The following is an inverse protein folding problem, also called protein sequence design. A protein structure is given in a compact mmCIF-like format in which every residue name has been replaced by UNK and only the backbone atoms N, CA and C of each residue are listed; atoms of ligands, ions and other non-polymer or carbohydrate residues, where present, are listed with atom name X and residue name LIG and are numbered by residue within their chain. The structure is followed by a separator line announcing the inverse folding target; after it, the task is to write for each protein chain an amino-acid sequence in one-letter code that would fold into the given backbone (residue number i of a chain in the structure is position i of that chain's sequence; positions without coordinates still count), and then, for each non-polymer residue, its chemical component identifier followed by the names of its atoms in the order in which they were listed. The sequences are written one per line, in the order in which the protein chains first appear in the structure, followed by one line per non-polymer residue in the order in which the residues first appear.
data_IF_873305918080
#
_entry.id   IF_873305918080
#
_cell.length_a   1.000
_cell.length_b   1.000
_cell.length_c   1.000
_cell.angle_alpha   90.00
_cell.angle_beta   90.00
_cell.angle_gamma   90.00
#
_symmetry.space_group_name_H-M   'P 1'
#
loop_
_entity.id
_entity.type
_entity.pdbx_description
1 polymer ?
#
# COMPACT_ATOMS: atom_id res chain seq x y z
N UNK A 1 -24.92 9.35 -24.40
CA UNK A 1 -23.55 10.14 -24.17
C UNK A 1 -22.48 10.25 -25.35
N UNK A 2 -22.00 8.92 -25.56
CA UNK A 2 -21.98 8.68 -26.96
C UNK A 2 -21.72 9.07 -28.35
N UNK A 3 -23.08 8.99 -28.66
CA UNK A 3 -23.54 9.98 -29.41
C UNK A 3 -23.54 11.38 -30.01
N UNK A 4 -24.18 12.03 -28.75
CA UNK A 4 -23.96 13.26 -28.91
C UNK A 4 -22.63 13.76 -28.44
N UNK A 5 -21.57 13.09 -28.14
CA UNK A 5 -20.01 13.31 -27.74
C UNK A 5 -19.60 13.43 -29.51
N UNK A 6 -20.40 12.39 -30.07
CA UNK A 6 -19.60 11.85 -31.90
C UNK A 6 -20.30 13.13 -32.31
N UNK A 7 -21.81 13.58 -32.06
CA UNK A 7 -21.55 14.87 -33.00
C UNK A 7 -21.20 16.30 -32.59
N UNK A 8 -20.81 16.59 -31.22
CA UNK A 8 -20.24 17.45 -31.56
C UNK A 8 -18.51 17.88 -31.84
N UNK A 9 -17.85 16.46 -32.08
CA UNK A 9 -17.01 16.34 -32.57
C UNK A 9 -16.93 16.39 -33.98
N UNK A 10 -18.05 15.64 -34.58
CA UNK A 10 -18.45 16.02 -36.08
C UNK A 10 -18.54 17.71 -36.97
N UNK A 11 -18.87 18.34 -35.47
CA UNK A 11 -19.37 19.77 -36.15
C UNK A 11 -18.74 20.38 -35.57
N UNK A 12 -17.15 20.06 -34.82
CA UNK A 12 -15.80 20.27 -34.73
C UNK A 12 -16.34 21.38 -33.80
N UNK A 13 -17.21 21.36 -32.96
CA UNK A 13 -17.15 22.70 -31.78
C UNK A 13 -16.15 22.42 -30.77
N UNK A 14 -15.57 23.19 -30.32
CA UNK A 14 -14.64 23.47 -29.28
C UNK A 14 -15.03 22.86 -28.11
N UNK A 15 -14.30 22.40 -27.68
CA UNK A 15 -14.29 21.91 -25.59
C UNK A 15 -13.75 23.14 -24.62
N UNK A 16 -14.52 22.96 -24.11
CA UNK A 16 -14.65 24.17 -22.97
C UNK A 16 -13.33 24.93 -23.01
N UNK A 17 -12.28 23.92 -22.41
CA UNK A 17 -11.03 24.68 -22.08
C UNK A 17 -9.99 25.15 -23.16
N UNK A 18 -10.86 24.55 -24.53
CA UNK A 18 -9.91 25.29 -25.85
C UNK A 18 -10.81 27.01 -25.91
N UNK A 19 -12.09 26.64 -25.77
CA UNK A 19 -13.41 27.82 -26.45
C UNK A 19 -12.43 28.94 -24.92
N UNK A 20 -11.92 28.41 -23.90
CA UNK A 20 -11.81 29.59 -22.73
C UNK A 20 -10.25 30.44 -23.02
N UNK A 21 -9.55 29.53 -24.09
CA UNK A 21 -8.14 29.69 -24.35
C UNK A 21 -8.26 30.58 -25.99
N UNK A 22 -8.97 30.06 -26.67
CA UNK A 22 -9.06 30.84 -27.99
C UNK A 22 -10.03 31.87 -28.12
N UNK A 23 -11.35 31.73 -27.30
CA UNK A 23 -12.94 32.31 -27.73
C UNK A 23 -13.33 32.10 -28.90
N UNK A 24 -12.93 30.74 -29.72
CA UNK A 24 -13.34 30.59 -30.73
C UNK A 24 -14.75 29.27 -30.23
N UNK A 25 -15.63 29.39 -30.89
CA UNK A 25 -16.79 28.37 -30.87
C UNK A 25 -16.56 26.78 -31.31
N UNK A 26 -15.70 27.34 -32.83
CA UNK A 26 -15.24 25.87 -33.33
C UNK A 26 -13.56 25.75 -33.11
N UNK A 27 -13.70 24.36 -33.39
CA UNK A 27 -12.09 23.80 -33.31
C UNK A 27 -11.46 24.67 -34.45
N UNK A 28 -9.70 25.11 -34.20
CA UNK A 28 -9.04 25.21 -35.27
C UNK A 28 -8.30 23.93 -35.18
N UNK A 29 -7.67 23.59 -36.95
CA UNK A 29 -6.71 22.72 -37.45
C UNK A 29 -5.26 22.52 -36.27
N UNK A 30 -5.21 23.53 -35.29
CA UNK A 30 -4.02 23.10 -34.17
C UNK A 30 -4.37 23.15 -32.67
N UNK A 31 -6.10 22.91 -32.78
CA UNK A 31 -6.61 22.10 -31.21
C UNK A 31 -7.02 20.37 -31.61
N UNK A 32 -5.64 19.75 -31.05
CA UNK A 32 -6.36 18.41 -30.68
C UNK A 32 -7.32 17.84 -29.50
N UNK A 33 -7.84 18.67 -29.00
CA UNK A 33 -8.52 18.38 -28.23
C UNK A 33 -10.19 17.94 -28.53
N UNK A 34 -10.54 16.80 -28.26
CA UNK A 34 -11.90 16.23 -28.43
C UNK A 34 -12.97 16.33 -27.03
N UNK A 35 -13.87 16.17 -27.67
CA UNK A 35 -15.13 16.34 -26.88
C UNK A 35 -15.12 14.95 -26.09
N UNK A 36 -14.75 14.31 -24.49
CA UNK A 36 -15.16 13.08 -24.33
C UNK A 36 -16.31 13.19 -23.48
N UNK A 37 -16.72 11.75 -23.61
CA UNK A 37 -18.60 11.58 -22.99
C UNK A 37 -18.55 11.48 -21.41
N UNK A 38 -17.44 11.48 -20.79
CA UNK A 38 -17.37 11.73 -19.51
C UNK A 38 -17.24 12.99 -18.81
N UNK A 39 -16.37 14.04 -19.89
CA UNK A 39 -16.17 15.46 -19.33
C UNK A 39 -17.56 16.01 -19.59
N UNK A 40 -18.44 15.30 -20.73
CA UNK A 40 -19.69 15.83 -21.18
C UNK A 40 -20.46 15.92 -19.93
N UNK A 41 -20.58 14.23 -19.76
CA UNK A 41 -21.61 14.37 -18.45
C UNK A 41 -21.32 14.81 -16.96
N UNK A 42 -20.05 15.16 -17.02
CA UNK A 42 -19.60 16.34 -15.81
C UNK A 42 -20.12 17.51 -15.88
N UNK A 43 -20.41 17.82 -17.32
CA UNK A 43 -20.08 19.65 -17.60
C UNK A 43 -21.81 19.93 -17.34
N UNK A 44 -22.72 18.90 -17.86
CA UNK A 44 -24.61 18.62 -17.96
C UNK A 44 -25.11 18.54 -16.50
N UNK A 45 -24.32 17.61 -15.74
CA UNK A 45 -24.67 17.70 -14.09
C UNK A 45 -24.16 18.90 -13.32
N UNK A 46 -23.80 19.96 -13.36
CA UNK A 46 -23.19 21.15 -13.11
C UNK A 46 -23.90 21.78 -12.77
N UNK A 47 -24.48 22.44 -11.37
CA UNK A 47 -25.51 23.46 -10.72
C UNK A 47 -25.64 24.30 -11.33
N UNK A 48 -24.57 25.14 -11.95
CA UNK A 48 -24.14 26.88 -12.57
C UNK A 48 -25.38 26.81 -13.79
N UNK A 49 -25.71 25.43 -14.73
CA UNK A 49 -26.81 25.63 -15.95
C UNK A 49 -28.29 26.00 -15.26
N UNK A 50 -28.77 25.64 -13.93
CA UNK A 50 -29.64 26.17 -13.73
C UNK A 50 -29.87 27.36 -12.55
N UNK A 51 -28.68 28.14 -12.73
CA UNK A 51 -28.58 29.28 -12.24
C UNK A 51 -28.05 29.26 -10.66
N UNK A 52 -27.90 27.94 -9.89
CA UNK A 52 -27.00 28.04 -8.62
C UNK A 52 -25.53 27.56 -8.74
N UNK A 53 -25.05 28.85 -7.63
CA UNK A 53 -23.38 28.70 -7.24
C UNK A 53 -23.47 27.77 -6.75
N UNK A 54 -22.20 26.82 -6.84
CA UNK A 54 -21.87 25.89 -5.70
C UNK A 54 -20.51 25.69 -5.52
N UNK A 55 -19.51 26.80 -4.46
CA UNK A 55 -18.55 26.63 -4.90
C UNK A 55 -17.64 26.08 -3.33
N UNK A 56 -16.35 25.26 -3.63
CA UNK A 56 -15.80 24.83 -2.48
C UNK A 56 -15.10 25.32 -1.77
N UNK A 57 -15.11 25.59 -0.25
CA UNK A 57 -14.27 25.71 0.56
C UNK A 57 -12.54 25.42 0.27
N UNK A 58 -11.25 26.45 0.72
CA UNK A 58 -10.38 25.65 0.22
C UNK A 58 -9.70 24.77 0.43
N UNK A 59 -10.33 23.70 1.54
CA UNK A 59 -9.87 22.13 2.03
C UNK A 59 -10.06 21.01 1.27
N UNK A 60 -9.30 20.07 1.71
CA UNK A 60 -9.23 18.77 1.08
C UNK A 60 -10.21 17.45 1.52
N UNK A 61 -10.85 17.92 2.34
CA UNK A 61 -11.19 17.46 3.56
C UNK A 61 -12.75 18.16 3.43
N UNK A 62 -13.83 17.48 2.68
CA UNK A 62 -15.20 18.40 2.99
C UNK A 62 -15.99 17.26 3.02
N UNK A 63 -17.29 17.70 3.84
CA UNK A 63 -18.59 17.11 4.34
C UNK A 63 -19.46 18.27 3.51
N UNK A 64 -20.65 17.55 2.89
CA UNK A 64 -21.63 18.57 1.94
C UNK A 64 -22.00 19.95 2.76
N UNK A 65 -21.85 20.16 3.99
CA UNK A 65 -22.05 21.31 4.79
C UNK A 65 -20.91 22.40 4.26
N UNK A 66 -19.69 21.94 3.67
CA UNK A 66 -18.34 22.91 3.72
C UNK A 66 -18.49 23.52 2.20
N UNK A 67 -19.78 23.37 1.24
CA UNK A 67 -20.30 24.10 0.12
C UNK A 67 -20.45 24.93 0.58
N UNK A 68 -20.15 26.36 0.12
CA UNK A 68 -20.94 27.43 -0.33
C UNK A 68 -22.08 27.22 -1.73
N UNK A 69 -23.41 27.33 -1.03
CA UNK A 69 -24.66 27.34 -1.92
C UNK A 69 -24.79 28.15 -1.48
N UNK A 70 -25.22 28.88 -3.09
CA UNK A 70 -26.40 30.13 -3.22
C UNK A 70 -27.25 30.18 -4.31
N UNK A 71 -28.86 29.88 -4.46
CA UNK A 71 -29.29 29.72 -5.29
C UNK A 71 -29.79 30.93 -6.57
N UNK A 72 -29.63 30.68 -7.65
CA UNK A 72 -30.23 31.37 -8.66
C UNK A 72 -29.51 33.00 -8.19
N UNK A 73 -28.20 32.64 -8.59
CA UNK A 73 -27.07 32.94 -8.32
C UNK A 73 -26.91 34.01 -9.78
N UNK A 74 -27.13 33.43 -10.78
CA UNK A 74 -27.14 33.90 -12.12
C UNK A 74 -28.89 33.63 -12.70
N UNK A 75 -28.90 34.03 -14.09
CA UNK A 75 -29.90 33.36 -15.14
C UNK A 75 -29.16 32.18 -15.68
N UNK A 76 -30.75 31.66 -15.07
CA UNK A 76 -30.64 29.72 -15.48
C UNK A 76 -30.82 29.44 -16.85
N UNK A 77 -29.86 28.73 -17.41
CA UNK A 77 -29.88 27.95 -18.77
C UNK A 77 -30.54 27.47 -19.60
N UNK A 78 -31.04 26.52 -18.22
CA UNK A 78 -31.95 25.16 -18.33
C UNK A 78 -33.24 25.46 -16.81
N UNK A 79 -34.32 25.38 -17.06
CA UNK A 79 -35.40 25.08 -16.25
C UNK A 79 -35.07 23.87 -14.84
N UNK A 80 -35.31 24.00 -14.00
CA UNK A 80 -35.25 23.49 -12.66
C UNK A 80 -35.83 21.65 -12.79
N UNK A 81 -36.54 21.59 -13.76
CA UNK A 81 -37.26 20.56 -14.07
C UNK A 81 -36.38 19.65 -15.03
N UNK A 82 -36.14 20.65 -16.25
CA UNK A 82 -35.54 19.74 -16.90
C UNK A 82 -34.02 19.24 -16.01
N UNK A 83 -33.61 20.19 -15.51
CA UNK A 83 -32.46 19.87 -15.01
C UNK A 83 -32.61 18.39 -13.82
N UNK A 84 -33.47 18.40 -12.98
CA UNK A 84 -33.88 17.38 -12.59
C UNK A 84 -33.95 16.00 -13.51
N UNK A 85 -34.54 16.05 -14.14
CA UNK A 85 -34.90 15.05 -15.36
C UNK A 85 -33.54 14.39 -16.05
N UNK A 86 -32.47 15.59 -16.10
CA UNK A 86 -31.23 15.30 -16.66
C UNK A 86 -30.52 14.33 -15.59
N UNK A 87 -30.38 14.33 -14.03
CA UNK A 87 -30.15 13.97 -13.27
C UNK A 87 -30.84 12.75 -13.06
N UNK A 88 -32.27 12.66 -13.12
CA UNK A 88 -33.14 11.09 -12.96
C UNK A 88 -32.41 10.40 -14.23
N UNK A 89 -32.48 10.91 -15.35
CA UNK A 89 -31.95 9.63 -16.59
C UNK A 89 -30.69 9.49 -16.29
N UNK A 90 -29.51 10.11 -16.21
CA UNK A 90 -28.81 9.73 -15.88
C UNK A 90 -28.29 8.95 -14.54
N UNK A 91 -29.39 8.77 -13.46
CA UNK A 91 -29.39 8.10 -12.56
C UNK A 91 -29.57 7.11 -12.64
N UNK A 92 -30.71 6.61 -13.68
CA UNK A 92 -31.22 5.54 -13.98
C UNK A 92 -30.44 4.54 -14.92
N UNK A 93 -29.51 5.38 -15.72
CA UNK A 93 -28.45 4.48 -16.96
C UNK A 93 -27.22 4.25 -16.03
N UNK A 94 -27.35 4.85 -14.27
CA UNK A 94 -26.00 4.11 -13.53
C UNK A 94 -25.91 2.29 -13.68
N UNK A 95 -24.81 1.55 -14.19
CA UNK A 95 -25.05 0.33 -14.37
C UNK A 95 -26.19 -0.97 -13.57
N UNK A 96 -27.16 -1.08 -14.22
CA UNK A 96 -27.64 -2.31 -13.70
C UNK A 96 -26.86 -3.29 -13.95
N UNK A 97 -26.27 -4.18 -12.69
CA UNK A 97 -25.21 -5.16 -12.95
C UNK A 97 -25.65 -5.81 -14.45
N UNK A 98 -25.01 -6.09 -14.85
CA UNK A 98 -25.14 -7.06 -16.31
C UNK A 98 -25.75 -8.41 -15.79
N UNK A 99 -25.83 -8.85 -14.51
CA UNK A 99 -25.73 -10.52 -13.99
C UNK A 99 -25.61 -10.40 -12.62
N UNK A 100 -26.89 -11.17 -12.20
CA UNK A 100 -27.63 -11.49 -10.99
C UNK A 100 -26.17 -12.53 -10.31
N UNK A 101 -25.38 -13.19 -10.97
CA UNK A 101 -24.63 -14.13 -10.74
C UNK A 101 -23.29 -13.48 -9.46
N UNK A 102 -23.68 -14.38 -8.29
CA UNK A 102 -22.80 -14.18 -7.17
C UNK A 102 -21.43 -14.62 -7.92
N UNK A 103 -20.30 -13.09 -8.13
CA UNK A 103 -18.92 -13.89 -8.13
C UNK A 103 -18.26 -14.43 -6.92
N UNK A 104 -16.94 -15.43 -7.37
CA UNK A 104 -16.33 -15.88 -6.11
C UNK A 104 -15.69 -14.77 -5.75
N UNK A 105 -15.07 -14.49 -4.35
CA UNK A 105 -14.00 -13.61 -3.63
C UNK A 105 -12.90 -13.80 -4.28
N UNK A 106 -12.23 -12.70 -4.55
CA UNK A 106 -10.71 -12.43 -4.89
C UNK A 106 -9.83 -13.14 -3.41
N UNK A 107 -9.43 -14.55 -3.34
CA UNK A 107 -8.31 -14.23 -2.43
C UNK A 107 -7.18 -13.79 -2.88
N UNK A 108 -6.80 -13.34 -3.56
CA UNK A 108 -5.45 -12.54 -4.07
C UNK A 108 -5.58 -11.10 -3.98
N UNK A 109 -6.30 -10.40 -3.75
CA UNK A 109 -6.51 -9.03 -3.36
C UNK A 109 -5.40 -8.53 -2.74
N UNK A 110 -4.65 -8.03 -3.19
CA UNK A 110 -3.59 -7.23 -2.35
C UNK A 110 -2.19 -7.63 -2.60
N UNK A 111 -2.03 -8.52 -3.47
CA UNK A 111 -1.30 -9.30 -3.46
C UNK A 111 -0.20 -9.68 -5.03
N UNK A 112 -1.26 -9.19 -5.87
CA UNK A 112 -0.94 -9.45 -7.65
C UNK A 112 -0.61 -7.95 -8.41
N UNK A 113 0.68 -8.08 -8.74
CA UNK A 113 0.92 -7.24 -9.55
C UNK A 113 2.16 -7.79 -10.53
N UNK A 114 2.01 -6.69 -11.92
CA UNK A 114 3.11 -6.85 -12.75
C UNK A 114 4.43 -6.48 -12.20
N UNK A 115 5.44 -7.54 -12.70
CA UNK A 115 6.96 -6.85 -12.74
C UNK A 115 7.16 -5.05 -12.28
N UNK A 116 7.95 -4.75 -12.17
CA UNK A 116 8.33 -3.46 -12.38
C UNK A 116 7.05 -2.19 -11.50
N UNK A 117 5.61 -2.34 -11.61
CA UNK A 117 5.08 -1.81 -11.31
C UNK A 117 4.24 -2.10 -9.66
N UNK A 118 4.13 -0.84 -9.05
CA UNK A 118 3.31 -0.48 -7.64
C UNK A 118 1.92 -0.68 -8.03
N UNK A 119 1.12 -0.70 -8.89
CA UNK A 119 -0.28 -1.17 -8.88
C UNK A 119 -0.60 -2.67 -9.00
N UNK A 120 -1.58 -2.75 -8.65
CA UNK A 120 -2.36 -4.52 -8.71
C UNK A 120 -3.02 -4.84 -9.80
N UNK A 121 -2.37 -5.95 -10.24
CA UNK A 121 -3.39 -6.35 -11.60
C UNK A 121 -4.71 -6.20 -11.42
N UNK A 122 -5.50 -6.00 -12.32
CA UNK A 122 -6.88 -6.31 -11.84
C UNK A 122 -7.67 -7.55 -12.29
N UNK A 123 -8.15 -8.27 -11.89
CA UNK A 123 -8.97 -9.35 -11.67
C UNK A 123 -10.32 -9.72 -12.56
N UNK A 124 -9.68 -10.07 -13.60
CA UNK A 124 -10.85 -10.24 -14.63
C UNK A 124 -11.68 -11.89 -14.32
N UNK A 125 -13.18 -11.80 -14.78
CA UNK A 125 -14.10 -13.22 -14.93
C UNK A 125 -14.52 -13.10 -16.44
N UNK A 126 -13.89 -14.68 -16.67
CA UNK A 126 -14.98 -15.07 -18.30
C UNK A 126 -15.68 -16.38 -18.18
N UNK A 127 -16.71 -15.72 -18.42
CA UNK A 127 -17.89 -16.56 -18.17
C UNK A 127 -17.70 -17.82 -18.83
N UNK A 128 -17.92 -19.45 -19.07
CA UNK A 128 -18.06 -20.37 -19.80
C UNK A 128 -18.94 -20.69 -20.05
N UNK A 129 -20.38 -21.11 -20.51
CA UNK A 129 -21.31 -21.40 -21.11
C UNK A 129 -21.36 -22.30 -22.36
N UNK A 130 -21.50 -23.33 -22.30
CA UNK A 130 -21.87 -24.63 -22.82
C UNK A 130 -22.46 -25.99 -22.37
N UNK A 131 -22.90 -26.97 -23.53
CA UNK A 131 -23.85 -27.91 -23.11
C UNK A 131 -23.06 -28.98 -22.43
N UNK A 132 -21.86 -29.21 -21.95
CA UNK A 132 -20.76 -29.91 -20.92
C UNK A 132 -20.38 -29.10 -20.06
N UNK A 133 -20.69 -27.97 -19.88
CA UNK A 133 -19.74 -27.25 -18.93
C UNK A 133 -20.15 -25.85 -18.61
N UNK A 134 -20.48 -25.34 -17.81
CA UNK A 134 -20.63 -23.70 -16.99
C UNK A 134 -20.12 -23.39 -16.03
N UNK A 135 -18.68 -22.80 -16.56
CA UNK A 135 -17.38 -22.15 -15.56
C UNK A 135 -17.16 -20.98 -15.60
N UNK A 136 -16.92 -20.03 -14.18
CA UNK A 136 -16.29 -19.51 -14.00
C UNK A 136 -14.56 -18.95 -14.22
N UNK A 137 -14.35 -18.62 -15.58
CA UNK A 137 -12.46 -18.84 -15.40
C UNK A 137 -12.29 -17.40 -14.66
N UNK A 138 -11.77 -17.70 -14.18
CA UNK A 138 -10.56 -16.28 -12.81
C UNK A 138 -8.72 -16.26 -13.71
N UNK A 139 -9.22 -14.50 -14.04
CA UNK A 139 -7.40 -14.96 -14.62
C UNK A 139 -7.29 -13.41 -13.80
N UNK A 140 -6.07 -13.19 -14.05
CA UNK A 140 -5.40 -11.65 -13.71
C UNK A 140 -4.77 -10.72 -14.61
N UNK A 141 -4.79 -9.80 -15.19
CA UNK A 141 -4.28 -9.43 -16.38
C UNK A 141 -3.89 -7.81 -16.24
N UNK A 142 -2.87 -7.24 -16.75
CA UNK A 142 -2.50 -6.14 -16.70
C UNK A 142 -1.82 -5.80 -18.30
N UNK A 143 -1.25 -4.47 -18.06
CA UNK A 143 0.03 -4.20 -19.64
C UNK A 143 0.96 -3.63 -18.94
N UNK A 144 2.43 -4.13 -19.46
CA UNK A 144 3.70 -3.67 -18.89
C UNK A 144 4.19 -2.81 -20.45
N UNK A 145 4.59 -1.60 -20.15
CA UNK A 145 5.33 -0.95 -21.75
C UNK A 145 6.91 -1.23 -21.54
N UNK A 146 7.48 -1.46 -22.97
CA UNK A 146 8.66 -1.49 -22.70
C UNK A 146 9.44 -0.12 -22.04
N UNK A 147 10.79 -0.38 -21.86
CA UNK A 147 11.85 0.70 -21.46
C UNK A 147 11.55 1.87 -22.59
N UNK A 148 11.54 2.04 -23.78
CA UNK A 148 10.65 2.94 -24.81
C UNK A 148 9.37 3.75 -24.90
N UNK A 149 8.68 2.73 -23.98
CA UNK A 149 7.48 2.90 -23.98
C UNK A 149 6.53 3.05 -25.39
N UNK A 150 6.90 2.16 -25.97
CA UNK A 150 6.31 1.98 -27.46
C UNK A 150 5.53 1.03 -27.58
N UNK A 151 6.30 -0.08 -27.04
CA UNK A 151 5.21 -1.30 -27.62
C UNK A 151 4.71 -1.85 -25.88
N UNK A 152 3.21 -2.18 -26.09
CA UNK A 152 2.43 -2.82 -25.23
C UNK A 152 2.67 -3.92 -25.05
N UNK A 153 2.87 -4.58 -23.69
CA UNK A 153 2.72 -6.38 -23.65
C UNK A 153 2.11 -6.34 -22.74
N UNK A 154 1.23 -7.55 -22.71
CA UNK A 154 0.03 -7.53 -22.23
C UNK A 154 0.69 -8.88 -21.43
N UNK A 155 0.43 -8.84 -19.52
CA UNK A 155 0.86 -9.76 -18.42
C UNK A 155 -0.54 -10.48 -18.21
N UNK A 156 -0.73 -11.82 -18.06
CA UNK A 156 -1.90 -12.37 -17.70
C UNK A 156 -1.37 -13.84 -17.18
N UNK A 157 -2.18 -13.91 -15.83
CA UNK A 157 -2.17 -15.34 -15.31
C UNK A 157 -3.56 -15.89 -14.97
N UNK A 158 -3.83 -17.18 -15.15
CA UNK A 158 -5.11 -17.59 -14.42
C UNK A 158 -4.89 -17.70 -12.93
N UNK A 159 -5.67 -17.88 -11.84
CA UNK A 159 -5.90 -18.08 -11.23
C UNK A 159 -5.70 -19.55 -10.61
N UNK A 160 -6.12 -20.19 -11.21
CA UNK A 160 -5.89 -21.92 -11.43
C UNK A 160 -4.34 -22.28 -11.26
N UNK A 161 -3.40 -21.27 -12.12
CA UNK A 161 -2.35 -21.35 -12.24
C UNK A 161 -1.48 -21.22 -11.43
N UNK A 162 -1.95 -19.53 -11.01
CA UNK A 162 -1.40 -19.34 -10.14
C UNK A 162 -1.36 -20.32 -8.37
N UNK A 163 -2.94 -20.19 -8.22
CA UNK A 163 -2.59 -22.09 -6.93
C UNK A 163 -1.91 -22.82 -6.83
N UNK A 164 -1.49 -23.37 -8.57
CA UNK A 164 -0.77 -24.20 -8.55
C UNK A 164 0.50 -24.23 -8.04
N UNK A 165 1.21 -23.10 -8.66
CA UNK A 165 2.33 -22.92 -8.20
C UNK A 165 2.70 -22.05 -7.18
N UNK A 166 1.84 -21.43 -6.04
CA UNK A 166 2.30 -21.15 -5.32
C UNK A 166 1.73 -22.46 -3.94
N UNK A 167 1.16 -23.60 -3.68
CA UNK A 167 0.99 -24.34 -3.60
C UNK A 167 2.13 -25.19 -3.95
N UNK A 168 2.79 -25.26 -4.89
CA UNK A 168 4.45 -26.20 -5.11
C UNK A 168 5.38 -25.45 -4.61
N UNK A 169 5.74 -23.87 -4.57
CA UNK A 169 6.34 -22.90 -3.98
C UNK A 169 6.52 -23.55 -2.12
N UNK A 170 4.87 -23.45 -1.77
CA UNK A 170 4.93 -23.50 -0.29
C UNK A 170 5.26 -24.73 0.20
N UNK A 171 5.13 -25.94 -0.84
CA UNK A 171 5.88 -27.52 0.07
C UNK A 171 7.27 -27.27 -0.77
N UNK A 172 7.46 -26.67 -1.26
CA UNK A 172 9.12 -26.97 -1.65
C UNK A 172 10.06 -26.04 -0.52
N UNK A 173 9.18 -24.67 -0.10
CA UNK A 173 9.39 -24.15 1.03
C UNK A 173 9.22 -25.01 2.57
N UNK A 174 8.43 -25.83 2.59
CA UNK A 174 8.46 -26.18 3.39
C UNK A 174 9.63 -27.95 3.52
N UNK A 175 9.79 -28.06 2.59
CA UNK A 175 10.68 -29.29 2.65
C UNK A 175 12.17 -28.42 2.88
N UNK A 176 12.62 -27.92 2.26
CA UNK A 176 13.52 -26.88 2.32
C UNK A 176 13.91 -26.05 4.11
N UNK A 177 12.80 -25.81 4.90
CA UNK A 177 13.17 -25.76 6.07
C UNK A 177 13.17 -26.84 7.08
N UNK A 178 12.31 -27.44 6.90
CA UNK A 178 11.91 -29.27 7.44
C UNK A 178 10.72 -28.79 8.42
N UNK A 179 10.62 -30.06 9.77
CA UNK A 179 9.85 -30.02 10.58
C UNK A 179 9.76 -28.83 11.72
N UNK A 180 8.22 -28.01 11.66
CA UNK A 180 7.59 -27.42 12.29
C UNK A 180 8.46 -27.69 13.74
N UNK A 181 8.57 -28.84 14.32
CA UNK A 181 9.07 -29.13 15.61
C UNK A 181 10.74 -29.39 15.81
N UNK A 182 11.13 -28.62 14.34
CA UNK A 182 12.79 -28.92 14.22
C UNK A 182 12.97 -27.46 14.22
N UNK A 183 11.61 -26.48 13.70
CA UNK A 183 12.22 -25.14 13.24
C UNK A 183 11.72 -23.81 14.29
N UNK A 184 10.13 -24.15 15.28
CA UNK A 184 10.46 -23.28 16.35
C UNK A 184 11.50 -23.89 17.62
N UNK A 185 12.04 -25.11 17.74
CA UNK A 185 13.09 -24.61 18.93
C UNK A 185 14.79 -23.83 18.19
N UNK A 186 14.74 -23.76 17.00
CA UNK A 186 16.06 -23.10 16.66
C UNK A 186 15.56 -21.59 16.65
N UNK A 187 14.52 -21.47 15.77
CA UNK A 187 14.00 -19.46 16.33
C UNK A 187 13.72 -19.44 17.61
N UNK A 188 13.48 -20.22 18.48
CA UNK A 188 13.90 -19.85 19.82
C UNK A 188 14.76 -19.52 20.69
N UNK A 189 15.75 -20.68 20.16
CA UNK A 189 17.35 -20.67 20.42
C UNK A 189 18.71 -19.43 19.89
N UNK A 190 17.79 -19.25 18.71
CA UNK A 190 18.19 -18.21 17.72
C UNK A 190 17.85 -16.39 18.74
N UNK A 191 16.60 -16.61 19.29
CA UNK A 191 16.02 -15.74 19.94
C UNK A 191 17.11 -15.06 21.03
N UNK A 192 17.03 -16.57 22.07
CA UNK A 192 17.45 -16.55 23.27
C UNK A 192 19.01 -16.04 23.36
N UNK A 193 20.15 -16.77 21.81
CA UNK A 193 20.93 -15.89 21.83
C UNK A 193 21.57 -14.87 21.78
N UNK A 194 20.52 -13.93 20.98
CA UNK A 194 20.51 -12.69 20.76
C UNK A 194 19.76 -12.18 21.95
N UNK A 195 19.10 -12.75 22.80
CA UNK A 195 19.10 -11.45 23.84
C UNK A 195 19.86 -11.61 24.80
N UNK A 196 20.12 -12.90 25.46
CA UNK A 196 21.52 -12.64 26.17
C UNK A 196 22.86 -12.21 25.64
N UNK A 197 23.04 -11.48 24.32
CA UNK A 197 24.25 -10.79 24.13
C UNK A 197 23.72 -9.31 24.62
N UNK A 198 22.51 -8.51 24.26
CA UNK A 198 21.97 -7.67 24.70
C UNK A 198 21.65 -7.23 25.85
N UNK A 199 21.43 -8.47 27.49
CA UNK A 199 21.55 -8.45 28.25
C UNK A 199 22.36 -8.47 28.71
N UNK A 200 23.73 -8.89 28.06
CA UNK A 200 25.01 -8.76 28.56
C UNK A 200 25.55 -7.63 28.53
N UNK A 201 25.51 -6.72 27.44
CA UNK A 201 25.66 -5.45 27.04
C UNK A 201 25.13 -4.20 27.84
N UNK A 202 23.92 -4.46 28.27
CA UNK A 202 22.72 -3.45 29.09
C UNK A 202 23.49 -3.69 30.40
N UNK A 203 23.54 -5.03 30.96
CA UNK A 203 24.02 -4.92 32.39
C UNK A 203 25.66 -4.26 32.46
N UNK A 204 26.44 -4.80 31.43
CA UNK A 204 28.03 -3.76 31.46
C UNK A 204 27.24 -2.22 30.80
N UNK A 205 26.14 -1.80 30.68
CA UNK A 205 26.14 -0.17 30.67
C UNK A 205 25.75 0.18 31.72
N UNK A 206 24.75 -0.32 31.95
CA UNK A 206 24.01 0.31 33.58
C UNK A 206 25.42 0.20 34.56
N UNK A 207 26.26 -1.30 34.89
CA UNK A 207 27.28 -0.77 35.62
C UNK A 207 28.31 0.18 35.29
N UNK A 208 28.60 0.74 34.09
CA UNK A 208 29.64 1.23 34.24
C UNK A 208 28.81 3.06 34.77
N UNK A 209 27.41 3.15 34.19
CA UNK A 209 26.47 4.49 34.99
C UNK A 209 26.75 4.84 36.18
N UNK A 210 26.64 3.59 37.05
CA UNK A 210 26.97 3.44 38.42
C UNK A 210 28.60 3.83 39.00
N UNK A 211 29.27 3.11 38.22
CA UNK A 211 30.39 3.39 38.19
C UNK A 211 31.13 5.15 38.06
N UNK A 212 30.44 5.35 36.98
CA UNK A 212 30.35 7.06 36.79
C UNK A 212 29.73 8.06 37.65
N UNK A 213 28.78 7.58 38.26
CA UNK A 213 27.63 8.09 39.44
C UNK A 213 28.53 7.86 40.46
N UNK A 214 29.18 7.23 41.04
CA UNK A 214 30.24 7.25 42.24
C UNK A 214 31.55 8.23 42.17
N UNK A 215 31.94 7.94 40.86
CA UNK A 215 33.02 9.24 40.94
C UNK A 215 32.30 10.67 40.66
N UNK A 216 31.73 10.56 39.84
CA UNK A 216 30.72 12.22 39.95
C UNK A 216 30.62 12.41 42.00
N UNK A 217 30.21 11.53 42.46
CA UNK A 217 30.06 12.06 43.88
C UNK A 217 31.47 11.98 44.36
N UNK A 218 32.76 11.46 44.35
CA UNK A 218 33.83 11.47 44.97
C UNK A 218 34.34 12.67 44.39
N UNK A 219 34.62 13.07 43.12
CA UNK A 219 34.60 14.22 42.71
C UNK A 219 34.13 15.52 42.84
N UNK A 220 32.52 15.66 43.93
CA UNK A 220 32.22 16.40 44.69
C UNK A 220 32.48 16.28 46.00
N UNK A 221 32.93 15.50 46.52
CA UNK A 221 33.15 15.30 47.88
C UNK A 221 34.83 15.86 48.20
N UNK A 222 35.83 15.76 46.51
CA UNK A 222 36.95 15.99 46.74
C UNK A 222 36.70 17.89 46.64
N UNK A 223 35.88 18.30 45.92
CA UNK A 223 35.63 19.64 45.57
C UNK A 223 35.06 20.59 47.13
N UNK A 224 34.27 19.79 47.56
CA UNK A 224 33.73 20.51 48.80
C UNK A 224 34.55 21.01 50.15
N UNK A 225 35.99 19.67 50.44
CA UNK A 225 36.52 19.98 51.18
C UNK A 225 37.59 20.32 50.54
N UNK A 226 37.67 22.03 49.46
CA UNK A 226 38.39 23.20 48.89
C UNK A 226 39.85 22.07 48.22
N UNK A 227 39.69 21.01 48.02
CA UNK A 227 41.09 20.36 47.73
C UNK A 227 41.38 19.97 45.95
N UNK A 228 40.57 20.80 45.34
CA UNK A 228 40.40 21.44 44.07
C UNK A 228 40.11 22.35 43.82
N UNK A 229 40.74 23.15 41.90
CA UNK A 229 40.10 24.36 41.71
C UNK A 229 38.71 23.69 41.28
N UNK A 230 37.86 24.87 40.94
CA UNK A 230 36.34 25.01 40.55
C UNK A 230 36.09 24.56 38.74
N UNK A 231 37.28 24.93 38.27
CA UNK A 231 37.20 24.84 36.71
C UNK A 231 37.43 23.24 36.49
N UNK A 232 38.76 22.65 36.76
CA UNK A 232 38.63 20.96 36.73
C UNK A 232 37.66 20.23 37.18
N UNK A 233 36.92 20.41 38.55
CA UNK A 233 35.77 20.23 38.65
C UNK A 233 34.60 20.23 37.78
N UNK A 234 34.70 21.21 37.21
CA UNK A 234 33.05 21.35 35.96
C UNK A 234 33.77 20.75 34.28
N UNK A 235 34.72 20.65 34.37
CA UNK A 235 35.54 19.99 33.21
C UNK A 235 35.26 18.58 33.84
N UNK A 236 35.81 18.08 34.11
CA UNK A 236 35.19 16.14 34.51
C UNK A 236 34.29 16.39 34.71
N UNK A 237 33.61 17.14 35.35
CA UNK A 237 31.82 17.05 35.84
C UNK A 237 31.62 16.64 33.68
N UNK A 238 31.56 17.55 33.01
CA UNK A 238 30.86 17.74 31.85
C UNK A 238 31.01 16.77 31.05
N UNK A 239 32.57 16.34 31.46
CA UNK A 239 32.98 14.81 30.40
C UNK A 239 32.42 13.52 31.35
N UNK A 240 32.53 13.37 32.72
CA UNK A 240 31.68 12.19 32.95
C UNK A 240 30.03 12.09 32.70
N UNK A 241 29.32 13.13 32.75
CA UNK A 241 28.00 13.57 32.26
C UNK A 241 27.92 13.32 31.05
N UNK A 242 28.60 13.68 29.97
CA UNK A 242 29.02 13.37 28.80
C UNK A 242 28.68 12.06 28.01
N UNK A 243 29.72 10.89 29.14
CA UNK A 243 29.74 9.69 29.21
C UNK A 243 28.56 9.08 29.72
N UNK A 244 28.22 9.30 30.58
CA UNK A 244 26.85 8.54 31.10
C UNK A 244 25.28 9.17 29.79
N UNK A 245 25.58 10.22 29.34
CA UNK A 245 23.97 10.50 28.25
C UNK A 245 24.77 9.60 26.76
N UNK A 246 25.82 9.80 26.27
CA UNK A 246 26.18 8.35 25.39
C UNK A 246 25.55 7.02 25.63
N UNK A 247 25.66 6.69 26.84
CA UNK A 247 25.47 5.40 27.41
C UNK A 247 24.12 4.81 27.47
N UNK A 248 23.95 6.13 27.92
CA UNK A 248 21.85 6.22 27.79
C UNK A 248 21.56 5.87 26.85
N UNK A 249 21.80 6.75 26.02
CA UNK A 249 21.14 5.95 24.40
C UNK A 249 21.53 5.13 23.72
N UNK A 250 22.91 4.38 24.24
CA UNK A 250 22.92 2.85 23.78
C UNK A 250 21.83 1.79 24.34
N UNK A 251 21.63 2.65 26.05
CA UNK A 251 21.07 1.76 26.62
C UNK A 251 19.51 1.84 26.01
N UNK A 252 18.76 2.91 25.48
CA UNK A 252 17.68 2.99 24.87
C UNK A 252 17.64 2.25 23.34
N UNK A 253 18.81 2.05 22.82
CA UNK A 253 18.95 1.07 21.51
C UNK A 253 19.03 0.22 21.67
N UNK A 254 19.19 -0.19 22.73
CA UNK A 254 19.74 -2.63 23.00
C UNK A 254 18.53 -2.38 23.51
N UNK A 255 17.59 -1.70 24.29
CA UNK A 255 15.85 -1.82 24.77
C UNK A 255 14.89 -2.20 23.58
N UNK A 256 15.02 -1.41 22.30
CA UNK A 256 14.63 -1.11 21.10
C UNK A 256 14.83 -2.22 20.38
N UNK A 257 16.05 -2.31 20.10
CA UNK A 257 16.66 -3.80 19.58
C UNK A 257 15.95 -5.16 19.89
N UNK A 258 16.20 -5.08 21.55
CA UNK A 258 15.09 -5.96 21.94
C UNK A 258 13.84 -6.41 21.64
N UNK A 259 12.98 -5.22 21.74
CA UNK A 259 11.61 -5.33 21.44
C UNK A 259 11.39 -5.54 19.97
N UNK A 260 12.35 -5.23 18.61
CA UNK A 260 12.09 -5.67 17.67
C UNK A 260 12.52 -7.49 17.58
N UNK A 261 13.36 -7.87 18.00
CA UNK A 261 13.89 -8.99 18.14
C UNK A 261 12.37 -10.06 18.41
N UNK A 262 11.49 -9.76 19.68
CA UNK A 262 10.55 -10.19 19.64
C UNK A 262 9.39 -10.32 19.15
N UNK A 263 9.24 -9.12 18.33
CA UNK A 263 8.20 -8.69 17.76
C UNK A 263 8.49 -9.78 16.37
N UNK A 264 10.16 -9.72 16.00
CA UNK A 264 10.12 -10.71 14.63
C UNK A 264 9.79 -12.12 15.22
N UNK A 265 10.76 -12.60 15.86
CA UNK A 265 10.19 -13.71 16.74
C UNK A 265 9.06 -14.08 16.48
N UNK A 266 8.17 -13.52 17.12
CA UNK A 266 6.52 -13.35 16.96
C UNK A 266 5.98 -14.01 15.20
N UNK A 267 6.74 -13.02 14.74
CA UNK A 267 6.23 -12.94 13.29
C UNK A 267 6.41 -14.20 12.39
N UNK A 268 7.81 -14.70 12.84
CA UNK A 268 8.32 -15.67 12.58
C UNK A 268 7.66 -16.74 12.85
N UNK A 269 7.48 -17.62 14.07
CA UNK A 269 6.76 -18.29 14.90
C UNK A 269 4.82 -18.39 13.79
N UNK A 270 4.57 -16.98 13.74
CA UNK A 270 3.29 -17.20 13.30
C UNK A 270 3.34 -17.49 11.89
N UNK A 271 4.17 -16.79 11.20
CA UNK A 271 4.57 -17.48 9.65
C UNK A 271 4.50 -18.81 9.47
N UNK A 272 5.50 -19.86 10.40
CA UNK A 272 5.64 -21.15 10.28
C UNK A 272 4.43 -22.04 10.60
N UNK A 273 3.79 -21.36 11.88
CA UNK A 273 2.55 -22.13 12.00
C UNK A 273 1.53 -21.67 11.09
N UNK A 274 1.13 -20.84 10.62
CA UNK A 274 0.34 -20.47 9.04
C UNK A 274 0.98 -21.40 7.50
N UNK A 275 2.14 -21.64 7.68
CA UNK A 275 3.11 -22.67 6.85
C UNK A 275 2.76 -24.01 6.66
N UNK A 276 2.74 -24.29 8.16
CA UNK A 276 2.26 -25.88 8.67
C UNK A 276 0.89 -26.11 8.09
N UNK A 277 0.12 -24.75 8.36
CA UNK A 277 -1.87 -25.45 8.41
C UNK A 277 -2.00 -25.26 6.69
N UNK A 278 -0.92 -24.62 5.89
CA UNK A 278 -1.46 -24.65 4.39
C UNK A 278 -1.13 -25.89 3.96
N UNK A 279 0.07 -26.66 4.27
CA UNK A 279 -0.02 -27.91 3.83
C UNK A 279 -0.95 -28.90 4.09
N UNK A 280 -1.56 -28.58 5.28
CA UNK A 280 -3.46 -29.86 5.40
C UNK A 280 -4.55 -28.94 4.64
N UNK A 281 -4.13 -28.41 3.81
CA UNK A 281 -5.40 -27.77 3.19
C UNK A 281 -5.33 -27.82 1.73
N UNK A 282 -6.23 -28.05 1.16
CA UNK A 282 -6.39 -28.13 -0.21
C UNK A 282 -6.95 -27.12 -1.26
N UNK A 283 -7.32 -26.18 -0.47
CA UNK A 283 -7.13 -24.19 -1.22
C UNK A 283 -6.91 -23.59 -0.18
N UNK A 284 -6.26 -22.64 -0.95
CA UNK A 284 -5.73 -21.36 0.01
C UNK A 284 -6.11 -20.81 0.18
N UNK A 285 -6.88 -20.11 1.62
CA UNK A 285 -8.07 -19.31 1.97
C UNK A 285 -7.35 -18.02 1.99
N UNK A 286 -7.77 -16.45 1.58
CA UNK A 286 -7.16 -15.18 1.59
C UNK A 286 -6.36 -15.22 2.85
N UNK A 287 -6.87 -15.39 3.61
CA UNK A 287 -6.27 -15.14 5.08
C UNK A 287 -4.74 -15.39 4.93
N UNK A 288 -4.89 -16.62 4.36
CA UNK A 288 -3.84 -17.84 4.60
C UNK A 288 -2.69 -16.90 3.54
N UNK A 289 -3.29 -16.84 2.26
CA UNK A 289 -2.34 -15.85 1.52
C UNK A 289 -1.49 -14.67 1.94
N UNK A 290 -2.59 -14.01 2.91
CA UNK A 290 -2.03 -12.37 2.90
C UNK A 290 -1.23 -12.73 4.50
N UNK A 291 -1.17 -13.81 4.72
CA UNK A 291 0.13 -14.00 6.49
C UNK A 291 1.14 -14.70 5.60
N UNK A 292 1.28 -15.46 4.60
CA UNK A 292 2.30 -16.15 4.12
C UNK A 292 2.86 -15.11 3.33
N UNK A 293 2.51 -14.64 1.92
CA UNK A 293 3.10 -14.01 1.26
C UNK A 293 2.39 -12.21 1.29
N UNK A 294 3.69 -11.48 0.84
CA UNK A 294 3.42 -9.73 1.07
C UNK A 294 3.29 -10.02 -0.84
N UNK A 295 3.73 -10.37 -1.37
CA UNK A 295 3.82 -9.80 -2.94
C UNK A 295 4.14 -10.94 -3.84
N UNK A 296 3.60 -10.62 -4.86
CA UNK A 296 3.80 -11.49 -6.26
C UNK A 296 3.13 -10.91 -7.39
N UNK A 297 4.75 -11.27 -7.91
CA UNK A 297 5.04 -10.43 -9.22
C UNK A 297 4.92 -11.45 -10.48
N UNK A 298 4.04 -11.07 -11.58
CA UNK A 298 4.04 -11.59 -12.60
C UNK A 298 4.97 -10.78 -13.91
N UNK A 299 5.52 -11.33 -14.54
CA UNK A 299 6.31 -10.64 -15.70
C UNK A 299 5.49 -11.01 -16.95
N UNK A 300 5.96 -10.56 -18.10
CA UNK A 300 5.93 -10.70 -20.08
C UNK A 300 6.05 -12.48 -20.27
N UNK A 301 6.78 -13.25 -19.59
CA UNK A 301 7.31 -14.42 -20.06
C UNK A 301 5.97 -15.13 -19.07
N UNK A 302 5.43 -15.06 -17.95
CA UNK A 302 4.76 -15.41 -17.24
C UNK A 302 5.53 -16.06 -15.75
N UNK A 303 6.72 -15.77 -16.20
CA UNK A 303 7.58 -16.16 -14.81
C UNK A 303 6.69 -15.42 -13.31
N UNK A 304 6.56 -15.92 -12.00
CA UNK A 304 6.56 -15.60 -11.26
C UNK A 304 7.30 -15.43 -9.86
N UNK A 305 7.60 -14.31 -9.55
CA UNK A 305 8.39 -14.17 -8.50
C UNK A 305 7.42 -13.94 -7.28
N UNK A 306 7.57 -14.28 -5.85
CA UNK A 306 7.01 -14.49 -4.72
C UNK A 306 7.85 -13.96 -3.63
N UNK A 307 7.48 -13.12 -3.36
CA UNK A 307 8.06 -12.08 -1.71
C UNK A 307 7.03 -12.75 -0.48
N UNK A 308 8.10 -13.40 0.22
CA UNK A 308 7.10 -14.16 1.94
C UNK A 308 7.22 -12.79 2.50
N UNK A 309 6.00 -12.59 3.60
CA UNK A 309 6.16 -11.41 5.10
C UNK A 309 7.18 -12.06 5.81
N UNK A 310 7.95 -13.05 5.41
CA UNK A 310 9.32 -13.87 6.54
C UNK A 310 10.70 -14.11 5.98
N UNK A 311 11.22 -13.53 6.36
CA UNK A 311 12.62 -14.72 5.74
C UNK A 311 12.93 -15.59 6.67
N UNK A 312 13.37 -16.85 6.43
CA UNK A 312 13.34 -17.95 7.62
C UNK A 312 14.79 -18.37 6.93
N UNK A 313 15.72 -18.04 7.55
CA UNK A 313 17.15 -18.52 6.33
C UNK A 313 17.98 -16.78 5.92
N UNK A 314 18.73 -16.47 7.41
CA UNK A 314 19.52 -16.24 7.30
C UNK A 314 20.06 -15.79 5.76
N UNK A 315 21.09 -14.94 5.08
CA UNK A 315 21.89 -14.96 3.77
C UNK A 315 22.50 -16.09 3.70
N UNK A 316 22.45 -16.99 2.76
CA UNK A 316 23.72 -16.96 1.99
C UNK A 316 24.33 -16.50 1.42
N UNK A 317 24.97 -15.31 1.68
CA UNK A 317 26.37 -14.79 1.62
C UNK A 317 27.69 -15.32 2.00
N UNK A 318 27.80 -15.97 1.05
CA UNK A 318 29.70 -16.41 1.11
C UNK A 318 29.85 -14.83 0.38
#
# INVERSE_FOLDING_TARGET
MPQITAELNRREIAVPHSYRKTGQLYRSEQDTKRWQAGNLLRLIKMPVYRGDLVQRTRNKSLSEDDYIYFENAQEAYISKDDYEKILQYSASRKSVKKTDRVKTSNRYKGLIYAKTKSAQMVRKCRHFSNNKSDYDYYYFMDYVYDSNQSERRTVSISENALDKIILELLQTTMKRLGTVETLLPRLESKKENCLKNYQKQLRGHQGSIVQWNAELSDLYAVFSLNRSKREDYLSKKKEINSKIKTISQEIAQCETSIKQIEEEHSKQVNWVRHLAKSNNQAVLTAELLNSLIERIEVDVDKTVTVTFNCRIGGDEHD
#
